data_IF_840437750330
#
_entry.id   IF_840437750330
#
_cell.length_a   1.000
_cell.length_b   1.000
_cell.length_c   1.000
_cell.angle_alpha   90.00
_cell.angle_beta   90.00
_cell.angle_gamma   90.00
#
_symmetry.space_group_name_H-M   'P 1'
#
loop_
_entity.id
_entity.type
_entity.pdbx_description
1 polymer ?
#
# COMPACT_ATOMS: atom_id res chain seq x y z
N UNK A 1 -28.09 -7.73 -2.12
CA UNK A 1 -27.29 -7.87 -2.40
C UNK A 1 -26.37 -6.58 -1.91
N UNK A 2 -25.32 -6.99 -1.39
CA UNK A 2 -23.99 -6.06 -0.95
C UNK A 2 -23.33 -5.77 -1.81
N UNK A 3 -23.16 -4.85 -2.21
CA UNK A 3 -22.15 -3.61 -3.58
C UNK A 3 -20.48 -4.41 -2.99
N UNK A 4 -20.00 -4.87 -1.92
CA UNK A 4 -19.26 -5.28 -1.13
C UNK A 4 -18.82 -6.66 -1.39
N UNK A 5 -19.49 -7.23 -2.13
CA UNK A 5 -19.56 -9.66 -1.79
C UNK A 5 -19.15 -9.48 -3.64
N UNK A 6 -18.68 -8.90 -4.65
CA UNK A 6 -17.96 -10.02 -5.28
C UNK A 6 -16.73 -9.88 -4.91
N UNK A 7 -16.61 -11.23 -3.97
CA UNK A 7 -15.49 -11.67 -3.97
C UNK A 7 -14.74 -11.92 -5.05
N UNK A 8 -13.23 -11.30 -5.73
CA UNK A 8 -12.55 -11.99 -6.36
C UNK A 8 -12.09 -13.14 -5.63
N UNK A 9 -12.65 -14.22 -6.26
CA UNK A 9 -12.62 -15.52 -5.91
C UNK A 9 -11.26 -16.03 -6.20
N UNK A 10 -10.11 -15.41 -4.84
CA UNK A 10 -8.64 -15.85 -5.30
C UNK A 10 -8.51 -17.56 -4.91
N UNK A 11 -7.82 -18.49 -5.08
CA UNK A 11 -7.72 -19.78 -5.07
C UNK A 11 -6.79 -19.76 -3.68
N UNK A 12 -5.86 -18.98 -3.44
CA UNK A 12 -5.18 -18.61 -1.81
C UNK A 12 -5.12 -17.42 -1.74
N UNK A 13 -4.76 -16.86 -0.85
CA UNK A 13 -4.25 -15.55 -0.50
C UNK A 13 -2.76 -15.10 -0.69
N UNK A 14 -2.31 -14.43 -1.41
CA UNK A 14 -0.87 -13.66 -0.86
C UNK A 14 -0.45 -12.69 0.01
N UNK A 15 -0.64 -13.29 1.30
CA UNK A 15 -0.22 -12.92 2.61
C UNK A 15 0.84 -12.33 2.33
N UNK A 16 1.73 -11.28 3.32
CA UNK A 16 2.20 -10.53 4.10
C UNK A 16 3.42 -11.42 4.46
N UNK A 17 2.78 -12.36 4.88
CA UNK A 17 3.86 -13.80 5.99
C UNK A 17 4.21 -14.51 4.73
N UNK A 18 3.37 -14.87 3.93
CA UNK A 18 3.55 -15.66 2.95
C UNK A 18 5.03 -15.54 1.77
N UNK A 19 4.98 -14.10 1.50
CA UNK A 19 6.36 -13.59 1.05
C UNK A 19 7.59 -13.07 1.62
N UNK A 20 7.46 -13.36 2.84
CA UNK A 20 8.89 -12.89 3.62
C UNK A 20 9.15 -14.56 3.60
N UNK A 21 8.30 -15.87 4.36
CA UNK A 21 8.29 -17.08 3.96
C UNK A 21 9.23 -17.32 2.50
N UNK A 22 8.70 -16.57 1.82
CA UNK A 22 9.29 -17.34 0.30
C UNK A 22 10.62 -16.23 0.02
N UNK A 23 10.76 -15.29 0.59
CA UNK A 23 11.82 -14.15 0.61
C UNK A 23 13.51 -15.32 1.31
N UNK A 24 12.71 -15.45 2.80
CA UNK A 24 13.71 -16.08 2.85
C UNK A 24 13.97 -17.93 2.86
N UNK A 25 13.13 -18.34 1.90
CA UNK A 25 13.24 -19.46 1.16
C UNK A 25 14.13 -19.46 -0.05
N UNK A 26 14.50 -18.51 -0.62
CA UNK A 26 15.21 -18.08 -2.03
C UNK A 26 16.72 -18.34 -1.43
N UNK A 27 16.67 -17.05 -0.22
CA UNK A 27 18.44 -16.73 0.19
C UNK A 27 18.70 -18.27 1.13
N UNK A 28 17.79 -18.97 1.55
CA UNK A 28 18.32 -20.39 2.24
C UNK A 28 18.46 -21.56 1.14
N UNK A 29 17.92 -21.17 -0.42
CA UNK A 29 18.00 -22.44 -1.08
C UNK A 29 19.40 -22.67 -1.85
N UNK A 30 20.22 -23.75 -1.44
CA UNK A 30 21.04 -24.52 -2.64
C UNK A 30 20.76 -24.39 -3.82
N UNK A 31 21.38 -24.66 -4.95
CA UNK A 31 21.38 -24.69 -6.57
C UNK A 31 20.14 -25.90 -7.00
N UNK A 32 19.18 -26.20 -5.82
CA UNK A 32 18.71 -27.74 -6.05
C UNK A 32 17.35 -27.67 -6.08
N UNK A 33 16.86 -26.18 -5.53
CA UNK A 33 15.25 -26.52 -4.88
C UNK A 33 14.33 -25.54 -6.21
N UNK A 34 13.44 -26.39 -6.68
CA UNK A 34 12.84 -26.03 -7.83
C UNK A 34 11.64 -24.64 -7.43
N UNK A 35 11.79 -23.60 -7.78
CA UNK A 35 10.67 -22.74 -7.29
C UNK A 35 9.21 -23.13 -7.07
N UNK A 36 8.52 -24.15 -7.62
CA UNK A 36 7.03 -24.77 -7.03
C UNK A 36 7.10 -25.25 -5.62
N UNK A 37 8.23 -26.40 -5.31
CA UNK A 37 9.04 -26.59 -4.31
C UNK A 37 9.10 -25.74 -3.17
N UNK A 38 9.38 -24.61 -3.44
CA UNK A 38 10.14 -23.59 -2.43
C UNK A 38 8.30 -22.45 -1.97
N UNK A 39 7.59 -22.34 -2.79
CA UNK A 39 6.10 -21.69 -3.34
C UNK A 39 5.09 -22.95 -2.57
N UNK A 40 5.13 -24.43 -2.68
CA UNK A 40 4.62 -25.16 -2.00
C UNK A 40 5.12 -24.83 -0.32
N UNK A 41 6.28 -24.96 -0.56
CA UNK A 41 6.64 -25.17 1.12
C UNK A 41 5.66 -24.11 1.58
N UNK A 42 6.12 -22.54 1.25
CA UNK A 42 5.85 -21.30 2.26
C UNK A 42 4.41 -21.39 1.89
N UNK A 43 3.52 -22.29 1.37
CA UNK A 43 1.92 -22.08 2.00
C UNK A 43 1.59 -22.50 2.84
N UNK A 44 2.33 -23.98 2.98
CA UNK A 44 1.76 -24.94 4.13
C UNK A 44 2.64 -24.12 5.61
N UNK A 45 3.62 -23.62 5.72
CA UNK A 45 4.40 -22.56 6.13
C UNK A 45 4.02 -21.32 6.73
N UNK A 46 3.33 -20.90 5.86
CA UNK A 46 2.23 -19.76 5.91
C UNK A 46 0.39 -20.25 6.52
N UNK A 47 0.65 -21.54 6.80
CA UNK A 47 -0.87 -22.08 7.11
C UNK A 47 -1.97 -21.81 6.44
N UNK A 48 -1.76 -21.30 5.07
CA UNK A 48 -2.57 -20.77 4.06
C UNK A 48 -3.50 -22.52 3.62
N UNK A 49 -2.81 -23.58 3.78
CA UNK A 49 -3.43 -24.86 2.48
C UNK A 49 -2.05 -25.99 3.29
N UNK A 50 -2.81 -27.29 3.78
CA UNK A 50 -1.83 -28.32 4.33
C UNK A 50 -1.44 -28.64 2.84
N UNK A 51 -2.12 -29.04 2.21
CA UNK A 51 -1.84 -29.48 0.44
C UNK A 51 -2.35 -28.78 -0.63
N UNK A 52 -1.48 -27.83 -0.82
CA UNK A 52 -1.58 -26.52 -1.49
C UNK A 52 -1.76 -27.94 -2.98
N UNK A 53 -2.68 -26.99 -3.86
CA UNK A 53 -3.09 -27.89 -5.28
C UNK A 53 -2.18 -27.01 -6.07
N UNK A 54 -2.06 -27.72 -7.37
CA UNK A 54 -1.29 -27.41 -8.31
C UNK A 54 -1.82 -26.28 -8.87
N UNK A 55 -2.71 -25.97 -8.96
CA UNK A 55 -3.34 -24.40 -9.71
C UNK A 55 -3.30 -23.09 -8.52
N UNK A 56 -3.20 -23.50 -7.28
CA UNK A 56 -2.69 -22.41 -6.44
C UNK A 56 -1.46 -22.12 -6.11
N UNK A 57 -0.57 -23.22 -6.39
CA UNK A 57 0.69 -22.94 -6.73
C UNK A 57 0.62 -22.02 -7.76
N UNK A 58 0.81 -22.50 -9.02
CA UNK A 58 0.64 -21.62 -10.18
C UNK A 58 0.21 -20.30 -9.96
N UNK A 59 -1.00 -20.03 -9.33
CA UNK A 59 -1.40 -18.76 -9.23
C UNK A 59 -0.48 -17.74 -8.43
N UNK A 60 0.04 -18.22 -6.82
CA UNK A 60 1.00 -17.65 -6.38
C UNK A 60 2.31 -17.31 -7.64
N UNK A 61 2.59 -18.20 -7.65
CA UNK A 61 3.73 -18.10 -8.92
C UNK A 61 3.54 -16.65 -10.15
N UNK A 62 2.41 -16.69 -10.87
CA UNK A 62 1.74 -15.79 -11.12
C UNK A 62 2.02 -14.32 -10.77
N UNK A 63 1.30 -14.55 -9.47
CA UNK A 63 0.99 -13.17 -8.64
C UNK A 63 2.68 -12.58 -8.37
N UNK A 64 3.54 -13.60 -7.62
CA UNK A 64 4.72 -13.19 -7.94
C UNK A 64 5.90 -12.63 -8.68
N UNK A 65 5.44 -13.25 -9.75
CA UNK A 65 6.33 -12.96 -10.83
C UNK A 65 5.15 -11.24 -11.63
N UNK A 66 4.47 -10.64 -11.46
CA UNK A 66 3.13 -9.52 -11.75
C UNK A 66 4.33 -8.95 -11.09
N UNK A 67 4.52 -8.95 -9.66
CA UNK A 67 4.86 -7.75 -8.42
C UNK A 67 6.24 -8.07 -9.32
N UNK A 68 6.90 -8.52 -9.39
CA UNK A 68 8.59 -8.28 -9.45
C UNK A 68 8.44 -7.20 -11.00
N UNK A 69 7.74 -7.74 -11.78
CA UNK A 69 7.44 -6.16 -13.18
C UNK A 69 6.93 -5.51 -12.78
N UNK A 70 6.12 -4.93 -12.10
CA UNK A 70 5.63 -4.04 -11.32
C UNK A 70 6.71 -2.96 -10.84
N UNK A 71 7.32 -3.70 -9.67
CA UNK A 71 8.76 -3.45 -9.05
C UNK A 71 9.69 -2.63 -10.19
N UNK A 72 10.07 -3.35 -11.36
CA UNK A 72 10.81 -3.02 -12.22
C UNK A 72 10.31 -1.81 -13.26
N UNK A 73 8.96 -1.39 -13.15
CA UNK A 73 8.67 -0.55 -13.61
C UNK A 73 8.36 0.85 -13.19
N UNK A 74 8.37 1.05 -11.55
CA UNK A 74 8.38 1.19 -10.71
C UNK A 74 9.56 2.08 -10.71
N UNK A 75 10.86 1.42 -11.09
CA UNK A 75 12.55 1.15 -10.60
C UNK A 75 12.20 2.50 -11.43
N UNK A 76 12.08 2.06 -13.06
CA UNK A 76 12.38 2.88 -13.62
C UNK A 76 12.02 4.32 -14.50
N UNK A 77 10.89 4.58 -13.57
CA UNK A 77 9.75 5.34 -13.60
C UNK A 77 9.99 6.71 -12.78
N UNK A 78 10.75 6.67 -11.70
CA UNK A 78 10.97 8.05 -10.92
C UNK A 78 11.82 9.21 -11.76
N UNK A 79 10.60 10.22 -11.81
CA UNK A 79 11.19 10.95 -12.49
C UNK A 79 11.97 12.10 -11.47
N UNK A 80 13.31 12.17 -12.32
CA UNK A 80 14.28 13.41 -11.76
C UNK A 80 13.14 14.64 -11.61
N UNK A 81 12.43 14.71 -10.35
CA UNK A 81 11.93 16.01 -10.31
C UNK A 81 12.63 16.96 -9.34
N UNK A 82 13.07 18.35 -10.14
CA UNK A 82 13.83 19.14 -9.52
C UNK A 82 13.31 19.27 -7.46
N UNK A 83 14.23 19.17 -7.08
CA UNK A 83 14.47 19.61 -5.44
C UNK A 83 13.67 20.00 -5.01
N UNK A 84 13.22 21.53 -5.33
CA UNK A 84 12.50 22.86 -4.79
C UNK A 84 11.32 22.97 -4.61
N UNK A 85 9.86 21.67 -4.96
CA UNK A 85 8.68 21.87 -3.82
C UNK A 85 7.89 20.81 -3.50
N UNK A 86 8.72 21.09 -2.01
CA UNK A 86 8.58 19.92 -0.88
C UNK A 86 6.67 20.40 -0.72
N UNK A 87 5.60 19.68 -1.75
CA UNK A 87 4.40 20.21 -1.56
C UNK A 87 3.95 19.55 0.16
N UNK A 88 2.86 19.92 0.67
CA UNK A 88 2.40 19.36 2.15
C UNK A 88 1.84 18.37 1.53
N UNK A 89 2.20 17.37 1.94
CA UNK A 89 1.66 15.98 1.25
C UNK A 89 2.37 14.69 0.80
N UNK A 90 3.41 15.80 0.20
CA UNK A 90 4.40 14.24 -0.82
C UNK A 90 5.51 13.68 0.17
N UNK A 91 5.50 14.11 1.56
CA UNK A 91 5.83 13.54 3.02
C UNK A 91 5.27 12.35 3.30
N UNK A 92 4.05 12.61 3.67
CA UNK A 92 3.03 11.42 3.88
C UNK A 92 3.36 10.17 2.96
N UNK A 93 3.28 10.34 1.61
CA UNK A 93 3.45 9.34 1.14
C UNK A 93 4.74 8.54 0.23
N UNK A 94 5.48 9.75 0.59
CA UNK A 94 7.31 9.16 0.78
C UNK A 94 7.30 8.78 2.32
N UNK A 95 6.89 8.64 3.53
CA UNK A 95 6.89 8.16 4.27
C UNK A 95 6.18 6.45 4.53
N UNK A 96 4.77 6.64 3.94
CA UNK A 96 4.08 5.15 3.76
C UNK A 96 4.76 4.30 2.53
N UNK A 97 5.92 4.84 2.07
CA UNK A 97 6.64 3.81 0.84
C UNK A 97 7.63 3.44 1.48
N UNK A 98 8.31 4.10 2.63
CA UNK A 98 9.53 3.74 3.33
C UNK A 98 8.92 2.51 4.25
N UNK A 99 7.43 2.62 4.69
CA UNK A 99 7.20 1.57 5.59
C UNK A 99 7.29 0.01 5.42
N UNK A 100 8.08 -0.75 6.49
CA UNK A 100 7.82 -1.91 6.47
C UNK A 100 6.64 -2.48 6.52
N UNK A 101 6.43 -3.89 6.04
CA UNK A 101 4.88 -4.81 6.14
C UNK A 101 4.38 -4.69 7.21
N UNK A 102 5.40 -4.84 8.30
CA UNK A 102 4.65 -4.94 9.96
C UNK A 102 3.94 -3.52 10.27
N UNK A 103 4.77 -2.57 10.08
CA UNK A 103 4.21 -1.15 10.05
C UNK A 103 3.32 -0.83 9.45
N UNK A 104 3.09 -1.19 8.30
CA UNK A 104 1.85 -0.92 7.21
C UNK A 104 0.51 -1.62 7.79
N UNK A 105 1.24 -2.84 8.72
CA UNK A 105 -0.43 -3.54 9.29
C UNK A 105 -0.38 -3.22 10.45
N UNK A 106 0.44 -2.53 10.99
CA UNK A 106 -0.05 -1.41 12.36
C UNK A 106 -0.72 -0.66 12.07
N UNK A 107 -0.50 0.47 11.04
CA UNK A 107 -0.98 1.55 10.71
C UNK A 107 -1.85 1.30 10.28
N UNK A 108 -2.27 0.38 9.64
CA UNK A 108 -3.77 -0.05 9.03
C UNK A 108 -4.79 -0.53 10.60
N UNK A 109 -3.69 -0.75 11.31
CA UNK A 109 -4.93 -1.26 12.40
C UNK A 109 -4.71 -0.49 13.69
N UNK A 110 -4.73 0.69 13.63
CA UNK A 110 -4.27 1.69 14.28
C UNK A 110 -3.63 1.14 15.93
N UNK A 111 -2.35 0.71 15.28
CA UNK A 111 -1.47 0.04 16.43
C UNK A 111 -1.94 -0.88 17.00
N UNK A 112 -3.33 -1.53 16.79
CA UNK A 112 -3.57 -2.76 17.42
C UNK A 112 -2.82 -3.77 16.68
N UNK A 113 -1.69 -4.13 17.97
CA UNK A 113 -1.19 -5.72 17.35
C UNK A 113 -2.25 -7.00 17.33
N UNK A 114 -3.01 -7.53 17.67
CA UNK A 114 -3.95 -8.40 17.65
C UNK A 114 -4.30 -8.28 15.67
N UNK A 115 -4.82 -7.37 16.01
CA UNK A 115 -5.52 -6.56 14.29
C UNK A 115 -4.61 -6.53 13.13
N UNK A 116 -3.27 -6.22 13.54
CA UNK A 116 -2.11 -6.30 12.61
C UNK A 116 -1.87 -7.78 12.45
N UNK A 117 -1.62 -8.16 13.41
CA UNK A 117 -1.22 -10.03 13.12
C UNK A 117 -2.29 -10.67 12.01
N UNK A 118 -3.44 -10.00 12.28
CA UNK A 118 -4.17 -11.03 11.56
C UNK A 118 -4.24 -10.29 10.13
N UNK A 119 -3.94 -8.95 9.75
CA UNK A 119 -3.97 -8.58 8.10
C UNK A 119 -2.54 -8.97 7.94
N UNK A 120 -1.47 -8.84 8.89
CA UNK A 120 -0.03 -9.66 8.24
C UNK A 120 -0.17 -11.11 7.46
N UNK A 121 -0.98 -11.99 8.69
CA UNK A 121 -0.81 -13.61 8.65
C UNK A 121 -1.79 -14.25 7.73
N UNK A 122 -3.15 -13.17 7.50
CA UNK A 122 -4.58 -13.80 6.98
C UNK A 122 -4.69 -13.09 5.29
N UNK A 123 -4.46 -11.72 5.79
CA UNK A 123 -5.30 -10.93 4.37
C UNK A 123 -4.29 -11.02 3.09
N UNK A 124 -4.57 -10.92 2.29
CA UNK A 124 -4.14 -10.52 1.11
C UNK A 124 -3.07 -9.42 0.93
N UNK A 125 -2.46 -9.16 0.49
CA UNK A 125 -0.98 -8.02 0.47
C UNK A 125 -1.96 -6.90 -0.28
N UNK A 126 -2.32 -7.58 -1.39
CA UNK A 126 -2.78 -6.30 -2.50
C UNK A 126 -4.37 -5.81 -1.54
N UNK A 127 -4.66 -6.59 -0.73
CA UNK A 127 -5.73 -5.79 0.19
C UNK A 127 -5.67 -4.81 1.19
N UNK A 128 -4.21 -5.20 1.71
CA UNK A 128 -3.75 -4.66 2.88
C UNK A 128 -2.91 -3.23 2.05
N UNK A 129 -2.45 -3.15 1.11
CA UNK A 129 -1.83 -1.89 0.36
C UNK A 129 -2.83 -0.92 -0.15
N UNK A 130 -4.07 -1.58 -0.73
CA UNK A 130 -5.24 -0.98 -1.12
C UNK A 130 -5.30 -0.16 0.06
N UNK A 131 -5.82 -1.16 1.11
CA UNK A 131 -6.91 -0.61 2.33
C UNK A 131 -5.65 0.68 3.19
N UNK A 132 -4.67 0.28 2.99
CA UNK A 132 -3.61 1.43 3.33
C UNK A 132 -3.58 2.74 2.73
N UNK A 133 -3.58 2.86 1.31
CA UNK A 133 -3.98 3.78 0.28
C UNK A 133 -5.33 4.32 0.67
N UNK A 134 -6.47 3.97 0.93
CA UNK A 134 -8.07 4.27 1.21
C UNK A 134 -7.50 5.38 2.62
N UNK A 135 -7.21 4.42 3.73
CA UNK A 135 -6.66 5.07 5.09
C UNK A 135 -6.55 6.16 5.27
N UNK A 136 -5.00 6.20 4.17
CA UNK A 136 -4.24 7.68 4.18
C UNK A 136 -4.93 8.90 3.32
N UNK A 137 -5.69 7.85 2.31
CA UNK A 137 -6.71 8.88 1.36
C UNK A 137 -7.62 10.08 2.74
N UNK A 138 -8.17 9.16 3.72
CA UNK A 138 -9.06 9.11 4.39
C UNK A 138 -8.54 10.35 5.35
N UNK A 139 -7.25 10.28 5.77
CA UNK A 139 -6.73 11.14 7.22
C UNK A 139 -6.25 12.14 6.43
N UNK A 140 -5.89 12.01 5.36
CA UNK A 140 -5.50 13.45 4.42
C UNK A 140 -6.91 14.05 3.75
N UNK A 141 -8.21 13.58 3.79
CA UNK A 141 -9.27 14.72 3.93
C UNK A 141 -9.86 15.33 5.30
N UNK A 142 -8.88 14.55 6.21
CA UNK A 142 -9.87 14.97 7.43
C UNK A 142 -8.78 16.05 8.64
N UNK A 143 -7.31 15.86 8.05
CA UNK A 143 -6.21 17.27 7.66
C UNK A 143 -7.03 18.17 6.96
N UNK A 144 -7.04 18.10 6.15
CA UNK A 144 -7.56 19.09 5.09
C UNK A 144 -8.73 20.03 5.55
N UNK A 145 -9.75 19.18 6.18
CA UNK A 145 -11.01 19.93 7.02
C UNK A 145 -10.64 20.60 8.47
N UNK A 146 -9.43 19.80 9.08
CA UNK A 146 -9.06 20.20 10.20
C UNK A 146 -8.38 21.80 10.00
N UNK A 147 -7.67 21.93 9.07
CA UNK A 147 -7.02 22.95 8.87
C UNK A 147 -7.87 24.20 8.19
N UNK A 148 -8.97 23.74 7.18
CA UNK A 148 -9.62 24.83 6.99
C UNK A 148 -10.52 25.12 8.44
N UNK A 149 -10.99 24.59 9.48
CA UNK A 149 -11.79 24.66 9.59
C UNK A 149 -10.89 25.74 10.92
N UNK A 150 -9.36 25.22 11.47
CA UNK A 150 -8.40 26.29 12.20
C UNK A 150 -8.24 27.54 11.51
N UNK A 151 -8.51 27.52 9.99
CA UNK A 151 -8.10 28.91 9.14
C UNK A 151 -9.79 29.58 9.61
N UNK A 152 -10.43 29.28 9.31
CA UNK A 152 -11.84 29.81 10.05
C UNK A 152 -12.01 30.34 11.50
N UNK A 153 -11.61 29.33 12.52
CA UNK A 153 -11.88 29.72 13.44
C UNK A 153 -10.91 30.74 14.22
N UNK A 154 -9.68 31.07 13.56
CA UNK A 154 -8.39 32.57 13.25
C UNK A 154 -9.05 33.51 12.63
N UNK A 155 -10.28 33.62 11.79
CA UNK A 155 -10.36 34.74 11.19
C UNK A 155 -10.93 35.11 9.90
N UNK A 156 -10.31 33.77 9.09
CA UNK A 156 -10.07 33.40 7.74
C UNK A 156 -11.34 33.40 6.88
N UNK A 157 -11.94 34.84 6.40
CA UNK A 157 -13.47 34.87 5.36
C UNK A 157 -13.00 34.54 4.05
N UNK A 158 -13.73 33.62 3.59
CA UNK A 158 -13.68 34.11 2.15
C UNK A 158 -14.34 35.02 1.23
N UNK A 159 -13.22 36.18 1.56
CA UNK A 159 -13.67 37.67 1.18
C UNK A 159 -12.23 38.23 0.56
N UNK A 160 -12.46 38.39 -0.87
CA UNK A 160 -11.93 39.11 -1.57
C UNK A 160 -10.50 39.46 -1.49
N UNK A 161 -9.59 38.53 -2.23
CA UNK A 161 -8.08 38.44 -2.91
C UNK A 161 -7.11 38.68 -2.07
N UNK A 162 -5.97 38.59 -2.41
CA UNK A 162 -4.37 38.48 -1.32
C UNK A 162 -4.49 40.12 -1.07
N UNK A 163 -3.97 40.29 0.30
CA UNK A 163 -3.30 41.37 0.58
C UNK A 163 -1.79 40.71 0.67
N UNK A 164 -0.47 41.94 0.14
CA UNK A 164 0.58 41.49 0.17
C UNK A 164 1.09 40.78 1.58
N UNK A 165 2.12 39.74 1.47
CA UNK A 165 2.62 39.17 2.52
C UNK A 165 2.04 37.46 2.81
N UNK A 166 0.74 36.92 2.01
CA UNK A 166 0.30 35.76 1.70
C UNK A 166 0.89 34.75 1.73
N UNK A 167 0.94 33.38 2.17
CA UNK A 167 1.51 32.36 1.66
C UNK A 167 0.79 31.53 1.29
N UNK A 168 0.10 31.47 -0.34
CA UNK A 168 -0.35 31.00 -0.99
C UNK A 168 -0.64 29.87 -0.74
N UNK A 169 -1.07 28.85 0.17
CA UNK A 169 -1.04 27.01 -0.32
C UNK A 169 -2.07 27.07 -0.22
N UNK A 170 -2.21 26.92 -2.61
CA UNK A 170 -3.02 26.38 -3.19
C UNK A 170 -3.29 24.73 -2.90
N UNK A 171 -4.59 24.91 -2.16
CA UNK A 171 -5.19 23.30 -1.71
C UNK A 171 -5.98 22.69 -2.55
N UNK A 172 -6.17 23.40 -3.80
CA UNK A 172 -7.11 23.09 -4.71
C UNK A 172 -6.74 22.15 -5.62
N UNK A 173 -5.39 21.68 -5.85
CA UNK A 173 -4.71 20.75 -6.49
C UNK A 173 -4.25 20.13 -4.73
N UNK A 174 -5.27 19.25 -4.88
CA UNK A 174 -5.21 17.80 -4.16
C UNK A 174 -4.70 16.94 -5.22
N UNK A 175 -3.20 16.72 -5.88
CA UNK A 175 -2.70 16.31 -6.61
C UNK A 175 -2.17 14.87 -5.84
N UNK A 176 -3.49 14.16 -5.76
CA UNK A 176 -3.46 12.49 -5.85
C UNK A 176 -3.10 11.59 -7.09
N UNK A 177 -2.18 12.10 -7.46
CA UNK A 177 -1.77 11.40 -8.68
C UNK A 177 -0.48 10.60 -8.06
N UNK A 178 0.43 11.01 -7.67
CA UNK A 178 1.12 10.73 -6.72
C UNK A 178 0.70 8.99 -5.59
N UNK A 179 -0.77 9.17 -5.33
CA UNK A 179 -1.01 7.88 -4.49
C UNK A 179 -1.28 6.92 -5.75
N UNK A 180 -2.27 7.23 -7.06
CA UNK A 180 -2.86 6.59 -7.63
C UNK A 180 -0.95 6.12 -8.86
N UNK A 181 -0.23 6.37 -8.78
CA UNK A 181 1.14 5.60 -9.37
C UNK A 181 1.12 4.70 -8.57
N UNK A 182 1.55 5.35 -7.05
CA UNK A 182 2.02 4.27 -5.89
C UNK A 182 1.59 2.85 -5.60
N UNK A 183 -0.22 3.20 -5.29
CA UNK A 183 -1.15 1.80 -5.63
C UNK A 183 -1.96 1.28 -6.75
N UNK A 184 -0.95 1.93 -7.92
CA UNK A 184 -1.40 1.12 -9.54
C UNK A 184 -2.97 1.36 -9.97
N UNK A 185 -3.04 2.48 -9.61
CA UNK A 185 -4.61 2.81 -10.24
C UNK A 185 -4.08 3.04 -11.39
N UNK A 186 -4.39 2.47 -12.94
CA UNK A 186 -4.37 3.03 -14.10
C UNK A 186 -5.89 2.94 -14.32
N UNK A 187 -6.61 4.09 -14.41
CA UNK A 187 -8.09 4.06 -15.43
C UNK A 187 -7.93 3.26 -16.74
#
# INVERSE_FOLDING_TARGET
MSVFYTSLKRPIELTMLLVEILAEAVESCSEHVTIMEAVTKGIVEAGLSENPTNDQILYINERLLKMGEEDKEKQGSIPDQPEDKKHFGQGAVQWMAELTPENLCLYLADYNYEKAKEFYCKMDREDVTYSCSQKMTYEWEMMRVQFEASLFGSGGGYGDGPKEGETVIDLTKGDTSGLDQFFGRSH
#
